data_IF_340484684794
#
_entry.id   IF_340484684794
#
_cell.length_a   1.000
_cell.length_b   1.000
_cell.length_c   1.000
_cell.angle_alpha   90.00
_cell.angle_beta   90.00
_cell.angle_gamma   90.00
#
_symmetry.space_group_name_H-M   'P 1'
#
loop_
_entity.id
_entity.type
_entity.pdbx_description
1 polymer ?
#
# COMPACT_ATOMS: atom_id res chain seq x y z
N UNK A 1 -2.59 -12.39 29.95
CA UNK A 1 -3.39 -11.23 28.46
C UNK A 1 -2.79 -12.51 27.75
N UNK A 2 -3.34 -12.40 26.91
CA UNK A 2 -2.86 -13.38 25.51
C UNK A 2 -3.17 -12.86 24.01
N UNK A 3 -1.88 -12.64 23.47
CA UNK A 3 -1.80 -12.09 22.25
C UNK A 3 -2.39 -13.13 21.14
N UNK A 4 -3.23 -12.58 20.90
CA UNK A 4 -3.97 -14.24 19.49
C UNK A 4 -4.15 -13.48 18.04
N UNK A 5 -3.22 -12.45 17.72
CA UNK A 5 -2.73 -12.12 16.41
C UNK A 5 -1.66 -10.52 16.15
N UNK A 6 -0.37 -11.14 15.54
CA UNK A 6 -0.17 -9.93 15.31
C UNK A 6 -0.02 -9.91 13.72
N UNK A 7 -0.10 -8.35 12.95
CA UNK A 7 -0.25 -8.52 11.88
C UNK A 7 0.69 -7.43 11.14
N UNK A 8 1.57 -7.71 10.80
CA UNK A 8 2.78 -6.40 9.61
C UNK A 8 1.63 -5.38 9.02
N UNK A 9 1.73 -4.19 9.26
CA UNK A 9 1.76 -3.09 8.68
C UNK A 9 2.58 -1.36 8.09
N UNK A 10 1.90 -0.77 7.26
CA UNK A 10 3.16 0.03 7.14
C UNK A 10 1.92 1.45 7.65
N UNK A 11 2.62 2.46 7.89
CA UNK A 11 2.51 3.77 7.74
C UNK A 11 2.70 4.63 6.54
N UNK A 12 1.86 5.22 5.54
CA UNK A 12 2.37 5.75 4.03
C UNK A 12 1.93 7.12 4.49
N UNK A 13 2.80 8.10 4.30
CA UNK A 13 2.39 9.74 4.46
C UNK A 13 2.47 10.00 2.76
N UNK A 14 1.28 10.36 2.72
CA UNK A 14 0.83 11.46 1.54
C UNK A 14 0.96 12.81 2.00
N UNK A 15 2.01 12.95 1.04
CA UNK A 15 2.05 15.33 0.58
C UNK A 15 1.81 15.13 -0.47
N UNK A 16 0.61 16.91 -0.11
CA UNK A 16 0.86 17.42 -1.27
C UNK A 16 1.00 18.73 -0.81
N UNK A 17 1.50 19.59 -1.30
CA UNK A 17 2.13 20.93 -0.77
C UNK A 17 1.74 20.70 0.68
N UNK A 18 1.37 21.58 1.43
CA UNK A 18 1.48 22.12 2.69
C UNK A 18 0.43 21.07 3.67
N UNK A 19 -0.11 20.02 3.08
CA UNK A 19 -0.97 18.75 2.97
C UNK A 19 -0.23 17.41 3.38
N UNK A 20 -0.52 16.96 4.93
CA UNK A 20 0.29 15.90 5.13
C UNK A 20 -1.35 15.08 5.42
N UNK A 21 -0.94 13.96 4.92
CA UNK A 21 -2.11 12.57 5.49
C UNK A 21 -1.69 11.67 5.77
N UNK A 22 -1.57 10.47 7.04
CA UNK A 22 -1.25 9.49 7.19
C UNK A 22 -1.79 8.32 7.38
N UNK A 23 -1.73 7.52 6.10
CA UNK A 23 -2.77 6.56 5.85
C UNK A 23 -1.64 5.11 6.84
N UNK A 24 -2.44 3.97 7.80
CA UNK A 24 -2.06 3.09 7.92
C UNK A 24 -2.83 1.70 7.66
N UNK A 25 -1.89 1.15 6.68
CA UNK A 25 -2.53 -0.58 6.27
C UNK A 25 -1.62 -1.15 7.04
N UNK A 26 -2.40 -2.64 6.91
CA UNK A 26 -2.09 -3.65 7.23
C UNK A 26 -2.44 -4.89 6.35
N UNK A 27 -1.67 -5.86 6.84
CA UNK A 27 -1.55 -6.97 6.16
C UNK A 27 -3.30 -7.46 5.97
N UNK A 28 -3.83 -7.98 4.81
CA UNK A 28 -5.65 -8.29 5.02
C UNK A 28 -6.20 -6.68 4.68
N UNK A 29 -5.85 -5.94 4.83
CA UNK A 29 -6.56 -4.53 4.77
C UNK A 29 -7.12 -4.32 3.36
N UNK A 30 -8.73 -4.31 2.77
CA UNK A 30 -8.83 -3.93 1.64
C UNK A 30 -7.98 -1.98 1.39
N UNK A 31 -7.68 -2.48 0.30
CA UNK A 31 -7.22 -1.18 -0.31
C UNK A 31 -7.18 -0.90 -1.46
N UNK A 32 -7.81 0.53 -2.02
CA UNK A 32 -7.84 1.16 -2.99
C UNK A 32 -6.40 2.07 -3.83
N UNK A 33 -6.02 1.66 -4.96
CA UNK A 33 -4.81 1.94 -5.11
C UNK A 33 -5.34 3.00 -6.42
N UNK A 34 -4.71 3.96 -6.47
CA UNK A 34 -4.81 4.79 -7.77
C UNK A 34 -3.07 5.18 -8.76
N UNK A 35 -3.22 4.52 -9.70
CA UNK A 35 -1.65 4.48 -10.43
C UNK A 35 -2.08 5.46 -11.41
N UNK A 36 -1.21 6.28 -12.25
CA UNK A 36 -1.21 6.68 -13.30
C UNK A 36 -2.27 5.88 -14.46
N UNK A 37 -2.32 4.60 -14.55
CA UNK A 37 -3.30 4.21 -15.53
C UNK A 37 -4.81 4.06 -15.24
N UNK A 38 -4.82 3.07 -14.06
CA UNK A 38 -5.97 2.80 -13.22
C UNK A 38 -6.37 2.85 -11.92
N UNK A 39 -7.52 2.29 -11.39
CA UNK A 39 -8.11 2.30 -10.13
C UNK A 39 -7.56 0.89 -9.98
N UNK A 40 -7.34 0.22 -8.59
CA UNK A 40 -7.48 -0.87 -8.61
C UNK A 40 -7.95 -1.02 -7.00
N UNK A 41 -8.93 -1.71 -6.86
CA UNK A 41 -9.15 -2.05 -5.29
C UNK A 41 -8.93 -3.73 -5.36
N UNK A 42 -8.31 -4.01 -4.07
CA UNK A 42 -7.68 -5.39 -3.92
C UNK A 42 -7.21 -5.25 -1.98
N UNK A 43 -6.63 -6.49 -1.73
CA UNK A 43 -6.61 -6.93 -0.18
C UNK A 43 -4.61 -6.53 0.01
N UNK A 44 -4.50 -5.79 0.78
CA UNK A 44 -3.06 -5.11 1.06
C UNK A 44 -2.16 -6.32 1.46
N UNK A 45 -0.96 -7.28 0.91
CA UNK A 45 -0.17 -7.86 1.23
C UNK A 45 0.97 -7.35 2.00
N UNK A 46 1.88 -6.93 1.14
CA UNK A 46 2.80 -6.13 2.16
C UNK A 46 3.78 -5.19 0.96
N UNK A 47 4.32 -4.22 1.61
CA UNK A 47 5.48 -3.88 0.97
C UNK A 47 6.84 -4.44 1.10
N UNK A 48 7.72 -4.46 -0.50
CA UNK A 48 8.89 -5.17 -0.49
C UNK A 48 10.04 -3.29 -0.70
N UNK A 49 10.52 -3.27 0.56
CA UNK A 49 11.17 -2.04 0.53
C UNK A 49 12.82 -2.38 -0.68
N UNK A 50 13.01 -1.30 -1.28
CA UNK A 50 14.06 -1.16 -2.29
C UNK A 50 15.41 -1.30 -1.16
N UNK A 51 16.78 -2.04 -2.04
CA UNK A 51 17.83 -2.45 -1.45
C UNK A 51 18.60 -0.88 -1.16
N UNK A 52 18.88 -0.23 -2.53
CA UNK A 52 19.26 0.47 -3.25
C UNK A 52 18.33 1.91 -3.59
N UNK A 53 18.99 3.57 -3.56
CA UNK A 53 18.21 4.31 -3.63
C UNK A 53 18.25 4.77 -5.48
N UNK A 54 18.59 3.88 -6.14
CA UNK A 54 18.01 3.45 -7.34
C UNK A 54 16.64 2.87 -7.13
N UNK A 55 16.41 1.76 -6.59
CA UNK A 55 15.56 1.14 -6.66
C UNK A 55 13.72 2.02 -6.16
N UNK A 56 12.62 1.32 -6.64
CA UNK A 56 11.64 2.08 -5.93
C UNK A 56 11.00 0.67 -5.02
N UNK A 57 10.28 1.22 -3.41
CA UNK A 57 9.64 0.24 -3.10
C UNK A 57 8.28 -0.20 -3.88
N UNK A 58 7.81 -1.44 -3.55
CA UNK A 58 6.68 -2.06 -4.57
C UNK A 58 5.74 -1.99 -3.32
N UNK A 59 4.73 -1.94 -3.76
CA UNK A 59 3.22 -2.27 -3.28
C UNK A 59 2.71 -3.95 -3.47
N UNK A 60 2.54 -4.62 -2.80
CA UNK A 60 2.00 -5.76 -3.44
C UNK A 60 0.49 -6.34 -2.65
N UNK A 61 -0.54 -6.59 -3.67
CA UNK A 61 -1.67 -6.50 -3.27
C UNK A 61 -2.06 -7.76 -4.29
N UNK A 62 -3.50 -8.50 -3.46
CA UNK A 62 -4.31 -9.29 -4.27
C UNK A 62 -5.39 -8.89 -5.08
N UNK A 63 -5.70 -8.80 -6.15
CA UNK A 63 -7.15 -7.95 -6.92
C UNK A 63 -7.43 -9.71 -7.60
N UNK A 64 -8.73 -9.91 -7.50
CA UNK A 64 -9.35 -10.95 -7.77
C UNK A 64 -8.80 -12.46 -7.80
N UNK A 65 -8.36 -12.81 -6.85
CA UNK A 65 -7.11 -13.64 -6.63
C UNK A 65 -5.97 -13.42 -7.70
N UNK A 66 -5.67 -12.64 -8.37
CA UNK A 66 -4.56 -12.55 -9.43
C UNK A 66 -3.43 -11.79 -8.44
N UNK A 67 -2.50 -11.73 -8.43
CA UNK A 67 -1.46 -10.75 -7.38
C UNK A 67 -1.47 -9.34 -8.57
N UNK A 68 -1.28 -8.33 -7.84
CA UNK A 68 -0.58 -7.07 -8.48
C UNK A 68 0.12 -6.45 -7.73
N UNK A 69 1.49 -5.96 -8.22
CA UNK A 69 1.92 -5.22 -7.81
C UNK A 69 2.78 -3.43 -8.41
N UNK A 70 2.64 -2.86 -7.65
CA UNK A 70 2.98 -1.64 -8.04
C UNK A 70 4.46 -0.77 -7.10
N UNK A 71 4.94 -0.42 -8.66
CA UNK A 71 6.53 0.77 -7.59
C UNK A 71 5.50 2.15 -7.14
N UNK A 72 5.88 2.38 -6.02
CA UNK A 72 5.48 3.44 -5.47
C UNK A 72 5.76 4.75 -6.21
N UNK A 73 6.32 5.08 -7.03
CA UNK A 73 6.94 6.42 -7.65
C UNK A 73 5.73 6.70 -9.22
N UNK A 74 4.70 5.34 -9.40
CA UNK A 74 3.68 4.69 -9.98
C UNK A 74 2.18 5.36 -9.54
N UNK A 75 1.78 5.55 -8.11
CA UNK A 75 1.20 5.73 -6.71
C UNK A 75 0.73 7.26 -6.76
N UNK A 76 -0.50 7.25 -7.60
CA UNK A 76 -0.59 8.63 -7.38
C UNK A 76 -1.52 8.59 -5.84
N UNK A 77 -2.12 7.83 -5.29
CA UNK A 77 -3.17 7.64 -4.27
C UNK A 77 -3.24 6.72 -3.70
N UNK A 78 -3.30 6.24 -2.83
CA UNK A 78 -3.59 5.02 -1.72
C UNK A 78 -4.66 5.34 -0.12
N UNK A 79 -5.86 4.83 -0.17
CA UNK A 79 -6.55 5.22 0.81
C UNK A 79 -6.81 3.07 1.29
N UNK A 80 -7.57 3.49 2.33
CA UNK A 80 -8.05 2.09 2.99
C UNK A 80 -9.29 2.32 2.33
N UNK A 81 -9.88 1.15 2.02
CA UNK A 81 -11.33 0.56 1.56
C UNK A 81 -12.10 0.11 2.40
N UNK A 82 -13.47 0.39 2.62
CA UNK A 82 -14.15 -0.33 3.51
C UNK A 82 -14.66 -1.82 3.00
#
# INVERSE_FOLDING_TARGET
MEITSLLPGVKIVKEDGEVKEDVFISQGDKVKVTTVDETVTGTFMLVEFARYSEEDDILHMVRDEEGFAVPFDQIIDIVRAD
#
